data_IF_374307893041
#
_entry.id   IF_374307893041
#
_cell.length_a   1.000
_cell.length_b   1.000
_cell.length_c   1.000
_cell.angle_alpha   90.00
_cell.angle_beta   90.00
_cell.angle_gamma   90.00
#
_symmetry.space_group_name_H-M   'P 1'
#
loop_
_entity.id
_entity.type
_entity.pdbx_description
1 polymer ?
#
# COMPACT_ATOMS: atom_id res chain seq x y z
N UNK A 1 1.46 -4.19 -14.99
CA UNK A 1 0.45 -3.14 -15.79
C UNK A 1 1.63 -2.11 -16.61
N UNK A 2 2.76 -2.54 -16.92
CA UNK A 2 3.16 -2.03 -17.83
C UNK A 2 3.34 -1.83 -19.05
N UNK A 3 2.64 -2.70 -19.67
CA UNK A 3 1.66 -2.99 -21.22
C UNK A 3 0.66 -2.14 -21.25
N UNK A 4 0.30 -1.04 -20.66
CA UNK A 4 -0.98 -0.56 -21.27
C UNK A 4 -0.79 0.82 -20.81
N UNK A 5 0.77 1.33 -20.49
CA UNK A 5 1.32 2.63 -20.42
C UNK A 5 1.23 3.34 -21.78
N UNK A 6 1.50 4.41 -22.27
CA UNK A 6 1.97 4.84 -23.62
C UNK A 6 3.28 5.39 -23.73
N UNK A 7 3.85 5.77 -22.86
CA UNK A 7 5.31 5.77 -22.62
C UNK A 7 5.96 4.88 -21.19
N UNK A 8 6.25 3.69 -21.03
CA UNK A 8 6.91 2.71 -20.04
C UNK A 8 8.34 3.40 -19.09
N UNK A 9 8.73 3.96 -19.90
CA UNK A 9 10.18 3.97 -19.42
C UNK A 9 10.21 5.21 -18.65
N UNK A 10 9.19 6.60 -19.09
CA UNK A 10 9.11 7.55 -18.30
C UNK A 10 8.10 7.62 -17.26
N UNK A 11 7.01 6.88 -17.62
CA UNK A 11 5.57 7.25 -16.73
C UNK A 11 5.81 6.42 -15.32
N UNK A 12 6.66 5.25 -15.65
CA UNK A 12 7.02 3.99 -14.37
C UNK A 12 8.02 5.48 -13.04
N UNK A 13 9.22 5.70 -13.29
CA UNK A 13 10.10 6.73 -12.60
C UNK A 13 8.64 7.63 -12.35
N UNK A 14 8.71 8.46 -13.48
CA UNK A 14 7.59 9.84 -12.49
C UNK A 14 6.46 9.27 -12.18
N UNK A 15 5.73 8.40 -12.14
CA UNK A 15 4.46 8.14 -11.14
C UNK A 15 5.04 7.45 -9.73
N UNK A 16 6.18 7.09 -9.61
CA UNK A 16 6.53 6.80 -8.35
C UNK A 16 7.03 7.46 -7.53
N UNK A 17 7.99 8.71 -7.82
CA UNK A 17 8.82 9.59 -7.85
C UNK A 17 7.23 10.72 -6.47
N UNK A 18 5.97 10.92 -7.74
CA UNK A 18 5.45 11.78 -7.30
C UNK A 18 4.50 10.94 -6.47
N UNK A 19 3.95 9.79 -6.63
CA UNK A 19 3.36 9.05 -5.39
C UNK A 19 4.18 9.05 -4.07
N UNK A 20 5.26 8.66 -4.16
CA UNK A 20 6.25 9.21 -2.92
C UNK A 20 6.38 10.69 -2.52
N UNK A 21 6.29 11.64 -2.59
CA UNK A 21 6.35 12.71 -2.95
C UNK A 21 5.32 12.64 -1.91
N UNK A 22 4.25 12.67 -2.59
CA UNK A 22 2.41 13.18 -2.28
C UNK A 22 2.34 12.26 -0.86
N UNK A 23 2.46 11.06 -0.72
CA UNK A 23 2.50 10.26 0.38
C UNK A 23 3.49 10.92 1.32
N UNK A 24 4.74 11.30 1.57
CA UNK A 24 5.53 11.68 2.73
C UNK A 24 4.97 13.32 2.92
N UNK A 25 4.63 13.85 2.24
CA UNK A 25 3.76 15.20 2.37
C UNK A 25 2.68 15.19 3.16
N UNK A 26 1.85 13.60 3.06
CA UNK A 26 0.50 13.41 3.62
C UNK A 26 0.64 13.37 5.12
N UNK A 27 1.90 12.05 5.40
CA UNK A 27 2.42 11.63 6.29
C UNK A 27 3.12 13.06 7.25
N UNK A 28 3.50 13.77 6.61
CA UNK A 28 4.09 14.66 7.35
C UNK A 28 3.55 15.77 8.46
N UNK A 29 2.32 15.93 7.16
CA UNK A 29 1.18 16.99 7.90
C UNK A 29 0.36 16.22 9.14
N UNK A 30 0.16 14.93 8.74
CA UNK A 30 -0.40 14.15 9.68
C UNK A 30 0.15 14.13 11.13
N UNK A 31 1.63 14.17 11.33
CA UNK A 31 2.12 14.07 11.88
C UNK A 31 2.59 15.16 12.82
N UNK A 32 2.50 16.07 12.01
CA UNK A 32 2.58 17.87 12.75
C UNK A 32 1.16 17.92 13.06
N UNK A 33 0.21 17.81 12.39
CA UNK A 33 -1.53 17.97 13.49
C UNK A 33 -1.65 17.49 14.60
N UNK A 34 -1.01 15.86 14.60
CA UNK A 34 -1.12 15.06 15.94
C UNK A 34 -0.52 15.18 16.93
N UNK A 35 1.14 15.73 16.49
CA UNK A 35 1.99 16.38 17.81
C UNK A 35 1.49 17.93 18.37
N UNK A 36 0.75 18.86 17.58
CA UNK A 36 0.37 19.94 18.02
C UNK A 36 -1.07 19.75 18.68
N UNK A 37 -1.94 18.93 18.39
CA UNK A 37 -3.48 19.01 19.13
C UNK A 37 -3.31 17.61 20.50
N UNK A 38 -2.64 17.25 20.40
CA UNK A 38 -2.34 16.26 20.93
C UNK A 38 -1.13 15.72 22.01
N UNK A 39 -1.36 15.87 23.64
CA UNK A 39 -0.34 15.97 24.77
C UNK A 39 0.04 14.03 24.96
N UNK A 40 1.38 13.95 24.99
CA UNK A 40 2.45 13.15 24.44
C UNK A 40 1.95 11.76 25.49
N UNK A 41 1.08 12.03 26.62
CA UNK A 41 0.89 10.96 27.35
C UNK A 41 -0.32 10.04 26.86
N UNK A 42 -1.16 10.64 25.90
CA UNK A 42 -2.32 9.75 25.05
C UNK A 42 -1.96 9.54 23.89
N UNK A 43 -0.50 9.84 22.98
CA UNK A 43 0.05 9.51 21.78
C UNK A 43 0.48 7.87 22.15
N UNK A 44 1.07 7.73 23.45
CA UNK A 44 1.94 6.55 23.91
C UNK A 44 0.88 5.41 23.77
N UNK A 45 -0.29 5.77 24.91
CA UNK A 45 -1.54 5.01 25.72
C UNK A 45 -2.31 4.25 24.53
N UNK A 46 -2.41 5.18 23.77
CA UNK A 46 -3.99 4.74 22.68
C UNK A 46 -3.76 5.25 20.72
N UNK A 47 -3.54 3.94 20.10
CA UNK A 47 -3.31 4.25 19.05
C UNK A 47 -5.02 4.32 18.22
N UNK A 48 -5.80 4.38 18.76
CA UNK A 48 -7.08 4.97 18.19
C UNK A 48 -7.55 6.54 18.66
N UNK A 49 -6.43 7.00 18.93
CA UNK A 49 -7.00 8.74 19.22
C UNK A 49 -7.16 9.50 17.96
N UNK A 50 -6.40 8.69 17.03
CA UNK A 50 -7.20 9.32 15.40
C UNK A 50 -8.49 9.44 15.31
N UNK A 51 -9.00 8.61 15.66
CA UNK A 51 -10.56 8.57 15.79
C UNK A 51 -11.63 9.49 16.50
N UNK A 52 -10.58 10.14 17.61
CA UNK A 52 -11.38 11.12 18.70
C UNK A 52 -10.71 12.17 18.21
N UNK A 53 -9.69 12.42 17.44
CA UNK A 53 -9.67 13.53 16.91
C UNK A 53 -10.44 14.03 15.39
N UNK A 54 -10.73 12.75 15.07
CA UNK A 54 -11.41 13.21 13.38
C UNK A 54 -12.84 13.67 14.12
N UNK A 55 -13.28 14.78 13.25
CA UNK A 55 -14.56 15.54 13.16
C UNK A 55 -15.81 14.28 12.89
N UNK A 56 -15.83 13.10 12.68
CA UNK A 56 -16.14 11.98 12.42
C UNK A 56 -15.40 10.69 12.61
N UNK A 57 -14.83 10.01 13.28
CA UNK A 57 -14.16 9.01 13.56
C UNK A 57 -14.93 7.63 12.77
N UNK A 58 -16.55 7.45 12.41
CA UNK A 58 -16.69 6.85 11.83
C UNK A 58 -15.80 6.87 10.48
N UNK A 59 -15.93 7.83 10.06
CA UNK A 59 -14.97 8.36 8.78
C UNK A 59 -13.51 7.36 8.08
N UNK A 60 -13.15 7.70 9.16
CA UNK A 60 -11.82 7.16 9.62
C UNK A 60 -11.42 5.71 9.38
N UNK A 61 -12.15 5.34 9.89
CA UNK A 61 -13.01 3.72 10.59
C UNK A 61 -12.71 2.79 8.72
N UNK A 62 -13.70 3.20 8.15
CA UNK A 62 -14.09 3.21 6.99
C UNK A 62 -13.32 3.02 6.00
N UNK A 63 -12.74 4.13 6.16
CA UNK A 63 -11.62 4.60 5.39
C UNK A 63 -10.12 3.29 5.53
N UNK A 64 -9.48 3.33 7.03
CA UNK A 64 -8.79 2.21 7.61
C UNK A 64 -9.08 0.85 6.83
N UNK A 65 -10.21 0.65 6.97
CA UNK A 65 -10.64 -0.98 6.22
C UNK A 65 -10.93 -1.19 4.94
N UNK A 66 -11.24 -0.05 4.23
CA UNK A 66 -10.84 0.28 2.54
C UNK A 66 -9.76 0.44 2.39
N UNK A 67 -8.72 0.45 2.91
CA UNK A 67 -7.31 0.51 2.39
C UNK A 67 -7.12 -0.72 3.00
N UNK A 68 -6.84 -1.37 3.95
CA UNK A 68 -6.67 -2.82 4.27
C UNK A 68 -6.52 -3.67 3.11
N UNK A 69 -8.12 -3.47 2.82
CA UNK A 69 -8.60 -4.71 1.89
C UNK A 69 -8.08 -4.24 0.43
N UNK A 70 -7.62 -3.42 0.43
CA UNK A 70 -7.31 -2.58 -0.99
C UNK A 70 -5.53 -3.24 -1.00
N UNK A 71 -4.80 -3.04 -0.28
CA UNK A 71 -3.55 -3.72 -0.46
C UNK A 71 -3.77 -5.08 0.14
N UNK A 72 -4.90 -5.64 0.48
CA UNK A 72 -4.36 -7.04 0.71
C UNK A 72 -4.87 -7.53 -0.69
N UNK A 73 -6.14 -7.37 -1.67
CA UNK A 73 -6.59 -7.76 -2.83
C UNK A 73 -5.43 -7.69 -3.76
N UNK A 74 -4.68 -6.25 -3.74
CA UNK A 74 -3.60 -6.24 -4.41
C UNK A 74 -2.53 -6.85 -4.17
N UNK A 75 -2.32 -7.31 -3.19
CA UNK A 75 -1.21 -8.08 -3.03
C UNK A 75 -1.75 -9.28 -3.57
N UNK A 76 -2.78 -10.26 -3.55
CA UNK A 76 -3.36 -11.06 -3.86
C UNK A 76 -3.23 -11.55 -5.58
N UNK A 77 -3.17 -10.68 -5.75
CA UNK A 77 -3.34 -10.71 -7.31
C UNK A 77 -1.51 -10.82 -7.93
N UNK A 78 -1.10 -9.94 -7.32
CA UNK A 78 0.17 -10.09 -7.84
C UNK A 78 1.02 -10.78 -7.39
N UNK A 79 1.08 -11.73 -6.18
CA UNK A 79 1.55 -12.87 -5.68
C UNK A 79 1.95 -13.70 -6.23
N UNK A 80 1.08 -14.77 -6.72
CA UNK A 80 0.82 -15.75 -7.49
C UNK A 80 0.76 -15.30 -8.87
N UNK A 81 1.13 -14.23 -9.93
CA UNK A 81 1.56 -13.74 -11.11
C UNK A 81 3.26 -13.79 -10.92
N UNK A 82 3.74 -12.94 -9.98
CA UNK A 82 5.55 -13.17 -9.80
C UNK A 82 6.16 -14.51 -9.63
N UNK A 83 4.99 -15.60 -8.83
CA UNK A 83 5.84 -16.67 -8.24
C UNK A 83 5.54 -17.52 -9.42
N UNK A 84 4.53 -17.45 -10.37
CA UNK A 84 4.32 -17.93 -11.42
C UNK A 84 5.56 -17.67 -12.43
N UNK A 85 6.00 -16.60 -12.80
CA UNK A 85 7.27 -15.98 -13.55
C UNK A 85 8.96 -16.75 -13.36
N UNK A 86 8.26 -16.23 -11.75
CA UNK A 86 9.46 -16.85 -11.39
C UNK A 86 10.03 -18.44 -11.28
N UNK A 87 8.48 -19.55 -11.15
CA UNK A 87 9.01 -20.84 -11.52
C UNK A 87 8.75 -20.92 -13.24
N UNK A 88 8.75 -20.35 -13.67
CA UNK A 88 8.78 -20.26 -15.30
C UNK A 88 10.42 -20.40 -15.83
N UNK A 89 11.28 -19.64 -14.90
CA UNK A 89 12.42 -19.36 -15.42
C UNK A 89 13.40 -20.98 -14.58
N UNK A 90 12.53 -21.71 -14.14
CA UNK A 90 13.01 -22.91 -13.60
C UNK A 90 13.89 -23.26 -12.90
N UNK A 91 14.24 -21.92 -12.40
CA UNK A 91 15.61 -22.31 -11.69
C UNK A 91 15.35 -22.72 -10.62
N UNK A 92 14.16 -23.53 -9.51
CA UNK A 92 13.88 -23.86 -8.58
C UNK A 92 13.07 -25.01 -9.23
N UNK A 93 13.76 -25.89 -9.27
CA UNK A 93 12.77 -27.78 -9.61
C UNK A 93 11.40 -27.66 -8.83
N UNK A 94 10.90 -27.69 -7.52
CA UNK A 94 10.16 -27.14 -6.69
C UNK A 94 8.81 -26.79 -6.95
N UNK A 95 9.16 -25.56 -7.63
CA UNK A 95 8.15 -24.69 -7.82
C UNK A 95 7.86 -25.31 -9.25
N UNK A 96 8.48 -25.38 -10.31
CA UNK A 96 8.01 -25.80 -11.59
C UNK A 96 6.38 -26.66 -11.71
N UNK A 97 5.52 -27.44 -10.56
CA UNK A 97 3.78 -27.39 -10.28
C UNK A 97 3.43 -26.06 -10.49
N UNK A 98 3.64 -24.97 -9.83
CA UNK A 98 3.33 -23.77 -9.74
C UNK A 98 3.20 -22.76 -10.82
N UNK A 99 3.52 -23.53 -12.39
CA UNK A 99 4.08 -22.75 -13.36
C UNK A 99 2.99 -22.87 -14.05
N UNK A 100 2.00 -24.22 -13.82
CA UNK A 100 1.30 -24.69 -14.76
C UNK A 100 -0.54 -23.67 -14.74
N UNK A 101 0.27 -23.18 -13.62
CA UNK A 101 -1.41 -22.16 -13.18
C UNK A 101 -1.88 -21.08 -14.32
N UNK A 102 -3.13 -20.69 -14.56
CA UNK A 102 -3.51 -19.89 -15.14
C UNK A 102 -3.25 -19.50 -16.50
N UNK A 103 -4.26 -19.79 -17.38
CA UNK A 103 -4.20 -19.26 -18.91
C UNK A 103 -5.00 -18.21 -18.49
#
# INVERSE_FOLDING_TARGET
MSDDLRDPQLSIPVGELSAIAVSSMIILSFILLLGSLVNRAYLICDTLIAEKVSYTGFLYLIGLYVSSLSSTVGTLIGTPRVIQSIASEGIIPILNPLAIGVC
#
